data_IF_131709936553
#
_entry.id   IF_131709936553
#
_cell.length_a   1.000
_cell.length_b   1.000
_cell.length_c   1.000
_cell.angle_alpha   90.00
_cell.angle_beta   90.00
_cell.angle_gamma   90.00
#
_symmetry.space_group_name_H-M   'P 1'
#
loop_
_entity.id
_entity.type
_entity.pdbx_description
1 polymer ?
#
# COMPACT_ATOMS: atom_id res chain seq x y z
N UNK A 1 -23.82 -14.40 17.34
CA UNK A 1 -23.66 -12.91 18.26
C UNK A 1 -23.65 -12.08 17.40
N UNK A 2 -24.22 -10.91 17.31
CA UNK A 2 -24.12 -9.50 16.43
C UNK A 2 -22.24 -9.63 16.31
N UNK A 3 -21.91 -9.85 15.39
CA UNK A 3 -20.59 -8.67 15.35
C UNK A 3 -20.40 -7.63 15.37
N UNK A 4 -19.70 -7.34 16.29
CA UNK A 4 -19.42 -5.63 16.54
C UNK A 4 -18.42 -5.21 15.52
N UNK A 5 -18.65 -4.94 14.35
CA UNK A 5 -17.98 -4.49 13.69
C UNK A 5 -16.66 -3.08 14.14
N UNK A 6 -15.79 -3.38 14.33
CA UNK A 6 -15.08 -2.52 15.06
C UNK A 6 -14.77 -1.75 13.68
N UNK A 7 -14.82 -0.13 13.93
CA UNK A 7 -14.49 0.61 12.81
C UNK A 7 -13.53 1.51 13.91
N UNK A 8 -12.70 1.96 13.17
CA UNK A 8 -11.33 2.51 14.00
C UNK A 8 -11.11 4.05 13.16
N UNK A 9 -11.41 4.81 13.83
CA UNK A 9 -11.50 6.08 13.32
C UNK A 9 -10.02 6.81 13.21
N UNK A 10 -9.12 6.68 11.98
CA UNK A 10 -7.55 7.16 11.74
C UNK A 10 -7.27 8.17 11.85
N UNK A 11 -8.16 9.55 11.88
CA UNK A 11 -8.26 10.97 12.26
C UNK A 11 -8.39 11.08 13.35
N UNK A 12 -9.34 10.38 14.28
CA UNK A 12 -9.26 10.88 15.32
C UNK A 12 -8.20 10.32 16.05
N UNK A 13 -7.40 9.40 15.86
CA UNK A 13 -5.83 8.91 16.52
C UNK A 13 -5.38 9.94 16.35
N UNK A 14 -5.29 10.09 14.96
CA UNK A 14 -4.01 11.21 14.33
C UNK A 14 -4.16 12.58 14.95
N UNK A 15 -5.23 12.91 15.04
CA UNK A 15 -5.91 14.50 15.86
C UNK A 15 -5.24 14.40 17.15
N UNK A 16 -5.73 12.94 18.03
CA UNK A 16 -5.41 12.75 19.42
C UNK A 16 -3.96 12.86 19.19
N UNK A 17 -3.05 12.44 18.77
CA UNK A 17 -1.21 12.42 18.77
C UNK A 17 -1.02 14.11 18.24
N UNK A 18 -1.17 14.79 17.39
CA UNK A 18 -1.05 15.91 17.40
C UNK A 18 -1.88 16.96 18.32
N UNK A 19 -2.77 16.86 19.08
CA UNK A 19 -2.95 17.20 19.88
C UNK A 19 -2.73 17.50 21.48
N UNK A 20 -2.10 15.57 21.55
CA UNK A 20 -1.12 15.75 22.44
C UNK A 20 0.71 16.25 22.50
N UNK A 21 0.83 16.20 21.32
CA UNK A 21 2.10 16.84 20.93
C UNK A 21 1.65 18.40 21.51
N UNK A 22 1.15 18.89 20.78
CA UNK A 22 0.59 20.30 21.12
C UNK A 22 0.03 20.80 23.11
N UNK A 23 -0.18 19.95 23.48
CA UNK A 23 -0.11 19.75 25.07
C UNK A 23 1.07 19.77 25.62
N UNK A 24 2.17 19.02 24.76
CA UNK A 24 3.24 18.73 25.54
C UNK A 24 4.12 20.19 25.02
N UNK A 25 4.05 20.77 23.92
CA UNK A 25 4.33 22.13 23.73
C UNK A 25 4.30 22.94 24.61
N UNK A 26 3.25 23.02 24.75
CA UNK A 26 2.08 24.09 25.98
C UNK A 26 2.62 24.10 27.40
N UNK A 27 3.27 22.85 27.78
CA UNK A 27 3.89 22.43 29.01
C UNK A 27 5.57 22.84 29.14
N UNK A 28 5.76 23.03 28.18
CA UNK A 28 7.27 23.36 27.91
C UNK A 28 7.17 24.61 27.61
N UNK A 29 6.31 25.42 27.13
CA UNK A 29 6.63 27.03 27.16
C UNK A 29 5.40 27.36 28.04
N UNK A 30 5.37 26.79 29.12
CA UNK A 30 4.99 27.19 30.31
C UNK A 30 6.30 27.90 31.03
N UNK A 31 6.44 29.44 30.79
CA UNK A 31 7.69 30.21 31.42
C UNK A 31 7.66 30.30 32.93
N UNK A 32 6.85 29.42 33.52
CA UNK A 32 6.79 28.92 35.13
C UNK A 32 8.36 28.51 35.66
N UNK A 33 8.33 27.36 34.62
CA UNK A 33 8.91 25.79 34.79
C UNK A 33 10.67 26.01 34.64
N UNK A 34 11.04 26.93 33.98
CA UNK A 34 12.50 26.80 33.53
C UNK A 34 13.43 28.49 34.18
N UNK A 35 12.63 29.16 34.56
CA UNK A 35 13.52 30.84 35.22
C UNK A 35 13.30 30.51 36.27
N UNK A 36 14.36 30.36 36.98
CA UNK A 36 14.35 30.69 38.07
C UNK A 36 14.66 32.22 38.40
N UNK A 37 15.00 33.10 37.33
CA UNK A 37 14.98 34.47 36.91
C UNK A 37 13.99 35.29 36.96
N UNK A 38 12.79 34.71 37.25
CA UNK A 38 11.44 35.39 37.18
C UNK A 38 11.38 35.78 38.46
N UNK A 39 11.88 35.69 39.78
CA UNK A 39 11.53 35.88 40.86
C UNK A 39 13.31 36.53 41.88
N UNK A 40 13.06 37.56 41.84
CA UNK A 40 14.27 38.33 42.62
C UNK A 40 13.98 38.17 43.89
N UNK A 41 14.97 38.22 44.61
CA UNK A 41 14.99 37.82 46.19
C UNK A 41 14.20 39.29 46.57
N UNK A 42 14.63 40.61 45.90
CA UNK A 42 14.18 41.41 46.45
C UNK A 42 12.77 42.11 46.11
N UNK A 43 11.98 40.85 45.39
CA UNK A 43 10.67 41.79 44.97
C UNK A 43 9.70 39.90 45.77
N UNK A 44 10.71 39.08 46.43
CA UNK A 44 9.64 37.89 47.59
C UNK A 44 9.98 38.44 48.63
N UNK A 45 11.03 38.91 49.04
CA UNK A 45 11.77 39.16 50.62
C UNK A 45 11.60 37.52 51.02
N UNK A 46 10.91 37.78 52.34
CA UNK A 46 11.18 35.87 52.62
C UNK A 46 10.37 34.55 52.40
N UNK A 47 9.51 35.00 51.41
CA UNK A 47 8.90 34.37 50.69
C UNK A 47 9.64 33.68 49.64
N UNK A 48 10.88 34.01 49.28
CA UNK A 48 11.44 33.24 47.95
C UNK A 48 12.10 32.22 48.00
N UNK A 49 12.34 31.68 49.49
CA UNK A 49 12.77 30.47 49.66
C UNK A 49 12.01 28.96 49.10
N UNK A 50 10.30 29.80 49.93
CA UNK A 50 9.34 28.59 49.60
C UNK A 50 8.61 28.26 48.46
N UNK A 51 9.37 30.00 47.67
CA UNK A 51 8.50 29.72 45.84
C UNK A 51 9.62 29.15 45.05
N UNK A 52 10.73 29.22 45.83
CA UNK A 52 11.46 28.11 44.62
C UNK A 52 11.81 26.95 45.05
N UNK A 53 11.48 26.50 46.40
CA UNK A 53 11.48 25.14 46.77
C UNK A 53 10.09 24.55 46.54
N UNK A 54 8.98 25.08 45.53
CA UNK A 54 8.09 25.00 45.41
C UNK A 54 8.48 24.75 43.45
N UNK A 55 8.64 25.32 43.21
CA UNK A 55 9.40 25.16 41.59
C UNK A 55 10.05 24.09 41.68
N UNK A 56 11.08 24.37 42.44
CA UNK A 56 12.05 22.56 41.95
C UNK A 56 11.41 21.45 43.16
N UNK A 57 10.55 21.43 43.23
CA UNK A 57 9.53 20.63 43.48
C UNK A 57 8.45 20.00 42.56
N UNK A 58 8.01 20.89 41.57
CA UNK A 58 7.25 20.58 40.06
C UNK A 58 8.17 20.52 39.13
N UNK A 59 9.45 20.85 39.07
CA UNK A 59 10.21 20.62 38.10
C UNK A 59 9.80 19.11 37.36
N UNK A 60 10.53 17.95 38.78
CA UNK A 60 10.47 16.79 38.26
C UNK A 60 9.27 16.18 37.62
N UNK A 61 8.10 16.37 38.40
CA UNK A 61 6.46 16.16 37.72
C UNK A 61 6.25 16.70 36.64
N UNK A 62 6.40 17.96 36.27
CA UNK A 62 6.60 18.52 34.68
C UNK A 62 7.32 18.14 33.44
N UNK A 63 8.55 17.20 33.76
CA UNK A 63 9.62 16.47 33.18
C UNK A 63 9.01 15.26 32.82
N UNK A 64 8.33 14.86 33.45
CA UNK A 64 8.13 13.49 33.41
C UNK A 64 6.28 12.96 32.94
N UNK A 65 5.64 14.69 32.92
CA UNK A 65 4.43 14.84 32.26
C UNK A 65 4.94 14.93 30.67
N UNK A 66 5.72 15.53 30.80
CA UNK A 66 6.01 16.28 29.22
C UNK A 66 6.70 14.76 28.60
N UNK A 67 7.67 13.91 28.84
CA UNK A 67 7.71 12.52 28.50
C UNK A 67 6.27 11.90 28.45
N UNK A 68 5.80 11.58 28.95
CA UNK A 68 4.57 10.68 29.30
C UNK A 68 3.70 11.20 27.99
N UNK A 69 3.63 12.22 27.94
CA UNK A 69 3.02 13.31 26.49
C UNK A 69 3.23 13.23 25.27
N UNK A 70 4.51 12.61 25.41
CA UNK A 70 5.40 12.13 24.01
C UNK A 70 5.35 10.93 23.80
N UNK A 71 5.52 10.25 24.64
CA UNK A 71 4.87 8.90 24.62
C UNK A 71 3.79 8.28 23.84
N UNK A 72 3.09 9.13 24.41
CA UNK A 72 1.45 8.98 23.96
C UNK A 72 0.96 9.60 22.72
N UNK A 73 1.91 10.59 22.27
CA UNK A 73 1.45 11.17 20.85
C UNK A 73 1.80 9.96 20.21
N UNK A 74 3.45 9.69 19.94
CA UNK A 74 4.07 8.49 19.42
C UNK A 74 2.69 6.88 19.22
N UNK A 75 2.41 7.29 20.36
CA UNK A 75 1.87 5.60 20.44
C UNK A 75 0.35 5.74 19.96
N UNK A 76 -0.52 7.05 19.61
CA UNK A 76 -1.20 7.45 18.57
C UNK A 76 -0.97 7.16 17.64
N UNK A 77 -0.24 7.79 16.89
CA UNK A 77 0.63 8.44 15.76
C UNK A 77 1.27 7.15 15.13
N UNK A 78 1.59 6.22 15.69
CA UNK A 78 1.78 4.76 15.23
C UNK A 78 0.71 3.96 15.05
N UNK A 79 -0.02 3.77 15.59
CA UNK A 79 -1.41 3.06 15.81
C UNK A 79 -1.97 3.69 14.56
N UNK A 80 -2.50 4.97 14.68
CA UNK A 80 -3.21 5.73 13.65
C UNK A 80 -2.68 4.98 12.18
N UNK A 81 -1.31 5.43 11.97
CA UNK A 81 -0.93 5.32 10.84
C UNK A 81 -0.60 3.36 10.86
N UNK A 82 -0.27 2.73 11.62
CA UNK A 82 -0.35 1.30 11.43
C UNK A 82 -1.60 0.52 10.92
N UNK A 83 -2.74 0.93 11.29
CA UNK A 83 -3.48 0.34 10.85
C UNK A 83 -4.21 0.97 9.87
N UNK A 84 -4.24 2.00 9.39
CA UNK A 84 -4.57 2.65 8.30
C UNK A 84 -3.22 1.96 6.90
N UNK A 85 -2.44 1.90 7.35
CA UNK A 85 -1.42 0.95 6.42
C UNK A 85 -1.82 -0.12 5.97
N UNK A 86 -2.28 -0.91 7.50
CA UNK A 86 -2.89 -2.23 6.88
C UNK A 86 -3.94 -2.32 6.31
N UNK A 87 -4.67 -1.33 6.52
CA UNK A 87 -6.36 -1.35 5.55
C UNK A 87 -6.43 -0.95 3.95
N UNK A 88 -5.00 0.05 4.13
CA UNK A 88 -4.49 0.72 2.55
C UNK A 88 -4.23 -0.68 1.98
N UNK A 89 -3.58 -1.38 2.34
CA UNK A 89 -2.99 -2.69 1.59
C UNK A 89 -4.20 -3.71 1.41
N UNK A 90 -4.22 -4.07 2.12
CA UNK A 90 -6.19 -5.14 2.13
C UNK A 90 -6.75 -3.68 0.53
N UNK A 91 -6.85 -2.77 0.75
CA UNK A 91 -7.80 -2.21 -0.46
C UNK A 91 -7.18 -2.02 -1.67
N UNK A 92 -5.91 -1.88 -1.51
CA UNK A 92 -4.79 -1.94 -2.72
C UNK A 92 -4.59 -3.18 -3.48
N UNK A 93 -4.58 -4.30 -2.63
CA UNK A 93 -4.28 -5.52 -3.22
C UNK A 93 -5.50 -6.28 -3.25
N UNK A 94 -6.65 -6.17 -3.09
CA UNK A 94 -8.16 -6.11 -3.32
C UNK A 94 -9.04 -5.79 -4.86
N UNK A 95 -7.91 -4.19 -4.87
CA UNK A 95 -7.93 -3.36 -6.20
C UNK A 95 -7.36 -4.44 -7.67
N UNK A 96 -6.19 -4.33 -6.79
CA UNK A 96 -5.46 -4.94 -8.18
C UNK A 96 -5.71 -5.73 -8.31
N UNK A 97 -6.50 -7.38 -7.84
CA UNK A 97 -6.98 -8.45 -8.17
C UNK A 97 -7.78 -7.93 -8.73
N UNK A 98 -9.07 -7.46 -8.72
CA UNK A 98 -10.47 -6.84 -9.26
C UNK A 98 -9.73 -6.97 -10.76
N UNK A 99 -8.77 -5.64 -10.71
CA UNK A 99 -8.19 -4.60 -12.68
C UNK A 99 -7.75 -6.38 -12.85
N UNK A 100 -7.02 -7.47 -12.68
CA UNK A 100 -6.71 -8.54 -13.09
C UNK A 100 -7.59 -9.20 -13.57
N UNK A 101 -8.18 -9.20 -12.92
CA UNK A 101 -10.20 -10.02 -13.42
C UNK A 101 -10.73 -9.48 -14.37
N UNK A 102 -11.02 -7.77 -14.76
CA UNK A 102 -11.75 -7.41 -15.45
C UNK A 102 -10.44 -7.24 -16.72
N UNK A 103 -9.43 -7.38 -16.36
CA UNK A 103 -8.24 -7.33 -17.87
C UNK A 103 -8.09 -8.12 -18.37
N UNK A 104 -8.28 -9.71 -17.58
CA UNK A 104 -8.30 -10.80 -17.77
C UNK A 104 -9.73 -11.08 -19.24
N UNK A 105 -10.91 -10.61 -18.45
CA UNK A 105 -12.25 -10.16 -19.30
C UNK A 105 -11.84 -9.59 -20.48
N UNK A 106 -11.42 -8.35 -20.32
CA UNK A 106 -11.34 -7.25 -21.30
C UNK A 106 -10.56 -8.33 -22.46
N UNK A 107 -9.45 -8.56 -22.37
CA UNK A 107 -8.42 -9.64 -23.10
C UNK A 107 -9.51 -10.69 -24.02
N UNK A 108 -10.11 -11.37 -23.31
CA UNK A 108 -11.24 -12.42 -24.00
C UNK A 108 -12.34 -11.74 -24.76
N UNK A 109 -12.91 -10.52 -24.54
CA UNK A 109 -14.05 -9.44 -24.88
C UNK A 109 -12.88 -9.19 -26.42
N UNK A 110 -11.92 -8.61 -26.26
CA UNK A 110 -11.24 -8.23 -27.63
C UNK A 110 -10.66 -9.22 -28.32
N UNK A 111 -9.69 -10.05 -28.09
CA UNK A 111 -9.62 -11.29 -29.06
C UNK A 111 -11.28 -12.16 -29.46
N UNK A 112 -12.15 -12.11 -28.58
CA UNK A 112 -13.32 -12.18 -29.66
C UNK A 112 -14.17 -10.77 -30.50
N UNK A 113 -13.62 -9.70 -30.31
CA UNK A 113 -14.09 -8.57 -31.15
C UNK A 113 -13.09 -8.75 -32.34
N UNK A 114 -11.97 -8.79 -32.03
CA UNK A 114 -11.22 -8.66 -33.25
C UNK A 114 -10.88 -9.54 -34.10
N UNK A 115 -11.68 -11.12 -33.80
CA UNK A 115 -12.03 -12.40 -34.95
C UNK A 115 -13.56 -11.71 -35.25
N UNK A 116 -14.26 -11.44 -34.73
CA UNK A 116 -15.83 -10.85 -35.44
C UNK A 116 -14.64 -9.79 -36.51
N UNK A 117 -13.85 -9.09 -36.48
CA UNK A 117 -13.68 -7.78 -37.28
C UNK A 117 -13.11 -8.20 -38.30
N UNK A 118 -12.10 -9.70 -38.08
CA UNK A 118 -11.49 -10.13 -39.04
C UNK A 118 -12.61 -10.95 -40.08
N UNK A 119 -13.43 -11.78 -39.20
CA UNK A 119 -14.19 -12.66 -39.97
C UNK A 119 -15.00 -11.62 -40.74
N UNK A 120 -15.51 -10.54 -40.71
CA UNK A 120 -16.26 -9.63 -41.46
C UNK A 120 -15.80 -8.34 -42.02
N UNK A 121 -14.14 -8.52 -42.14
CA UNK A 121 -13.00 -8.06 -42.94
C UNK A 121 -12.52 -8.51 -44.09
N UNK A 122 -12.30 -10.06 -43.96
CA UNK A 122 -11.76 -10.88 -45.03
C UNK A 122 -12.76 -11.14 -46.09
N UNK A 123 -11.83 -11.22 -47.40
CA UNK A 123 -12.44 -11.77 -48.33
C UNK A 123 -12.20 -13.02 -49.44
N UNK A 124 -12.55 -13.61 -49.72
CA UNK A 124 -12.20 -15.18 -50.47
C UNK A 124 -12.77 -14.72 -52.16
N UNK A 125 -12.34 -15.28 -52.26
CA UNK A 125 -12.33 -15.76 -53.92
C UNK A 125 -13.41 -16.81 -54.28
N UNK A 126 -14.24 -16.46 -54.80
CA UNK A 126 -15.32 -17.73 -55.36
C UNK A 126 -15.41 -17.88 -56.60
N UNK A 127 -15.73 -19.01 -57.33
CA UNK A 127 -16.27 -19.68 -58.57
C UNK A 127 -17.79 -18.63 -58.68
N UNK A 128 -18.10 -18.17 -59.77
CA UNK A 128 -19.11 -17.48 -59.60
C UNK A 128 -19.49 -17.75 -61.36
N UNK A 129 -20.46 -17.96 -61.95
CA UNK A 129 -21.07 -18.03 -63.52
C UNK A 129 -22.04 -16.72 -64.03
N UNK A 130 -21.64 -16.28 -65.21
CA UNK A 130 -21.84 -15.23 -65.29
C UNK A 130 -23.85 -15.82 -66.19
N UNK A 131 -24.67 -14.36 -66.35
CA UNK A 131 -25.99 -14.69 -66.98
C UNK A 131 -25.80 -16.49 -68.41
N UNK A 132 -24.79 -15.68 -69.00
CA UNK A 132 -24.19 -16.82 -70.09
C UNK A 132 -23.24 -17.93 -69.79
N UNK A 133 -23.09 -18.25 -68.64
CA UNK A 133 -22.23 -19.69 -67.94
C UNK A 133 -20.71 -19.59 -67.78
N UNK A 134 -20.36 -18.22 -68.24
CA UNK A 134 -19.03 -18.53 -67.93
C UNK A 134 -18.80 -17.91 -66.61
N UNK A 135 -17.17 -19.01 -66.45
CA UNK A 135 -16.87 -19.00 -65.26
C UNK A 135 -16.04 -18.06 -64.50
N UNK A 136 -16.16 -17.23 -63.66
CA UNK A 136 -15.56 -16.17 -63.12
C UNK A 136 -15.23 -15.85 -61.48
N UNK A 137 -13.73 -15.80 -60.87
CA UNK A 137 -13.55 -15.77 -59.81
C UNK A 137 -14.42 -13.85 -59.44
N UNK A 138 -15.52 -14.08 -58.62
CA UNK A 138 -15.81 -13.05 -57.56
C UNK A 138 -15.66 -12.99 -56.01
N UNK A 139 -14.66 -11.79 -55.58
CA UNK A 139 -14.55 -11.67 -54.11
C UNK A 139 -15.92 -11.90 -53.18
N UNK A 140 -15.61 -11.86 -52.12
CA UNK A 140 -16.94 -12.05 -51.79
C UNK A 140 -16.44 -12.16 -50.30
N UNK A 141 -17.20 -10.83 -49.48
CA UNK A 141 -16.87 -10.83 -48.15
C UNK A 141 -17.52 -12.46 -47.56
N UNK A 142 -16.55 -12.82 -46.78
CA UNK A 142 -16.49 -13.51 -45.61
C UNK A 142 -17.81 -13.67 -44.47
N UNK A 143 -18.16 -12.31 -43.87
CA UNK A 143 -19.57 -11.89 -43.57
C UNK A 143 -19.29 -10.62 -44.10
N UNK A 144 -20.16 -10.06 -44.76
CA UNK A 144 -21.13 -8.76 -44.80
C UNK A 144 -21.14 -8.29 -43.82
N UNK A 145 -20.85 -7.00 -42.63
CA UNK A 145 -21.64 -6.54 -41.62
C UNK A 145 -22.41 -5.57 -42.20
N UNK A 146 -23.02 -5.39 -43.18
CA UNK A 146 -24.34 -5.13 -43.79
C UNK A 146 -25.58 -5.98 -44.18
N UNK A 147 -25.26 -7.56 -43.98
CA UNK A 147 -25.70 -8.82 -44.88
C UNK A 147 -26.93 -9.02 -43.48
N UNK A 148 -28.25 -9.16 -43.97
CA UNK A 148 -29.10 -9.52 -43.16
C UNK A 148 -28.81 -10.80 -42.09
N UNK A 149 -27.61 -11.65 -42.92
CA UNK A 149 -27.05 -12.92 -41.66
C UNK A 149 -26.06 -12.83 -41.51
N UNK A 150 -25.43 -11.30 -41.74
CA UNK A 150 -23.71 -10.75 -40.96
C UNK A 150 -24.13 -11.52 -38.85
N UNK A 151 -23.37 -12.20 -38.79
CA UNK A 151 -22.61 -12.18 -37.58
C UNK A 151 -22.70 -11.14 -36.63
N UNK A 152 -23.52 -10.96 -35.60
CA UNK A 152 -23.69 -9.47 -34.60
C UNK A 152 -22.29 -9.96 -33.96
N UNK A 153 -21.78 -8.58 -33.59
CA UNK A 153 -20.69 -8.16 -32.94
C UNK A 153 -20.84 -9.02 -31.22
N UNK A 154 -19.55 -9.24 -30.78
CA UNK A 154 -19.72 -10.32 -29.63
C UNK A 154 -20.04 -9.03 -28.20
N UNK A 155 -20.26 -8.00 -28.81
CA UNK A 155 -20.36 -6.57 -28.00
C UNK A 155 -20.18 -5.29 -28.30
N UNK A 156 -20.22 -4.36 -27.32
CA UNK A 156 -19.22 -3.09 -27.99
C UNK A 156 -17.98 -3.51 -27.83
N UNK A 157 -16.88 -2.72 -28.59
CA UNK A 157 -15.46 -2.59 -28.58
C UNK A 157 -15.29 -2.30 -27.23
N UNK A 158 -14.21 -3.34 -26.61
CA UNK A 158 -13.93 -3.02 -25.28
C UNK A 158 -12.39 -2.24 -25.04
N UNK A 159 -12.85 -1.54 -24.31
CA UNK A 159 -11.90 -0.54 -23.89
C UNK A 159 -10.93 -0.57 -22.41
N UNK A 160 -9.61 -0.09 -22.72
CA UNK A 160 -8.73 -0.67 -21.43
C UNK A 160 -9.51 -0.53 -20.62
N UNK A 161 -9.16 -1.37 -19.00
CA UNK A 161 -9.40 -0.98 -17.78
C UNK A 161 -8.45 -0.96 -16.74
N UNK A 162 -7.40 -0.99 -16.90
CA UNK A 162 -6.11 -0.90 -15.62
C UNK A 162 -5.95 0.01 -14.49
N UNK A 163 -7.32 0.63 -14.66
CA UNK A 163 -6.83 1.44 -13.39
C UNK A 163 -8.61 1.58 -12.77
N UNK A 164 -8.09 1.58 -11.44
CA UNK A 164 -9.76 1.95 -10.76
C UNK A 164 -9.03 2.93 -9.76
N UNK A 165 -10.07 3.73 -9.17
CA UNK A 165 -10.32 5.00 -8.67
C UNK A 165 -11.64 4.72 -7.58
N UNK A 166 -11.51 4.50 -6.39
CA UNK A 166 -13.08 4.52 -5.51
C UNK A 166 -12.40 5.31 -4.41
N UNK A 167 -13.16 5.56 -3.13
CA UNK A 167 -13.10 5.79 -1.61
C UNK A 167 -12.85 4.89 -1.24
N UNK A 168 -11.44 5.03 0.08
CA UNK A 168 -11.56 4.45 1.27
C UNK A 168 -11.64 4.96 2.24
N UNK A 169 -11.68 4.59 3.50
CA UNK A 169 -11.95 4.91 4.60
C UNK A 169 -12.75 4.17 5.80
N UNK A 170 -12.73 4.94 7.22
CA UNK A 170 -13.26 3.90 8.17
C UNK A 170 -14.38 4.11 8.19
N UNK A 171 -15.40 4.89 7.74
CA UNK A 171 -16.75 5.01 7.63
C UNK A 171 -17.05 6.47 7.73
N UNK A 172 -16.27 7.44 8.44
CA UNK A 172 -16.01 8.24 8.93
C UNK A 172 -15.64 9.53 7.99
N UNK A 173 -14.35 9.18 7.92
CA UNK A 173 -13.37 10.14 6.92
C UNK A 173 -13.52 8.93 5.68
N UNK A 174 -13.45 9.42 4.18
CA UNK A 174 -12.47 8.86 2.91
C UNK A 174 -11.63 9.30 2.58
N UNK A 175 -11.10 8.56 1.94
CA UNK A 175 -9.87 8.81 1.28
C UNK A 175 -9.71 8.54 0.03
N UNK A 176 -9.00 9.44 -0.85
CA UNK A 176 -9.02 8.96 -2.26
C UNK A 176 -8.06 7.61 -2.69
N UNK A 177 -8.57 6.77 -3.40
CA UNK A 177 -8.13 6.42 -3.75
C UNK A 177 -7.92 5.40 -4.80
N UNK A 178 -6.45 5.69 -5.80
CA UNK A 178 -6.08 5.12 -6.61
C UNK A 178 -5.52 3.67 -7.11
N UNK A 179 -5.64 2.40 -7.39
CA UNK A 179 -5.08 1.51 -7.78
C UNK A 179 -4.68 1.52 -9.44
N UNK A 180 -3.41 1.09 -9.80
CA UNK A 180 -2.56 1.40 -11.19
C UNK A 180 -2.28 0.05 -11.98
N UNK A 181 -2.60 -1.32 -12.67
CA UNK A 181 -1.76 -2.17 -12.92
C UNK A 181 -1.50 -1.76 -14.86
N UNK A 182 0.01 -2.35 -14.59
CA UNK A 182 0.50 -2.28 -15.96
C UNK A 182 0.81 -3.83 -15.86
N UNK A 183 0.49 -4.30 -17.71
CA UNK A 183 0.40 -5.90 -18.21
C UNK A 183 1.44 -5.91 -19.16
N UNK A 184 1.73 -7.09 -19.74
CA UNK A 184 2.93 -7.68 -20.51
C UNK A 184 2.21 -7.78 -21.51
N UNK A 185 2.45 -8.04 -23.08
CA UNK A 185 1.60 -8.94 -23.95
C UNK A 185 0.89 -10.05 -24.16
N UNK A 186 1.78 -10.42 -22.87
CA UNK A 186 1.07 -11.96 -22.25
C UNK A 186 0.09 -11.71 -20.96
N UNK A 187 -0.51 -10.73 -20.59
CA UNK A 187 -1.69 -10.47 -20.28
C UNK A 187 -0.91 -10.52 -18.18
N UNK A 188 0.08 -10.53 -17.92
CA UNK A 188 1.06 -11.06 -16.79
C UNK A 188 1.27 -9.67 -16.27
N UNK A 189 0.64 -8.88 -15.00
CA UNK A 189 1.08 -8.12 -14.35
C UNK A 189 2.59 -7.98 -13.91
N UNK A 190 2.70 -6.78 -14.55
CA UNK A 190 4.27 -5.92 -14.61
C UNK A 190 4.36 -5.25 -13.33
N UNK A 191 3.68 -4.60 -13.39
CA UNK A 191 3.61 -3.35 -12.27
C UNK A 191 2.22 -3.14 -11.38
N UNK A 192 1.66 -2.68 -10.54
CA UNK A 192 1.37 -2.23 -9.99
C UNK A 192 1.56 -0.62 -8.66
N UNK A 193 0.81 0.29 -8.66
CA UNK A 193 0.78 1.32 -8.05
C UNK A 193 -0.57 1.58 -7.16
N UNK A 194 -0.88 1.73 -6.14
CA UNK A 194 -1.14 1.82 -5.13
C UNK A 194 -1.25 3.34 -4.37
N UNK A 195 -2.10 4.47 -4.37
CA UNK A 195 -2.23 5.43 -3.77
C UNK A 195 -3.32 5.89 -2.63
N UNK A 196 -3.15 5.95 -1.79
CA UNK A 196 -4.04 7.08 -0.75
C UNK A 196 -3.66 7.97 -0.02
N UNK A 197 -4.62 8.94 -0.42
CA UNK A 197 -4.72 10.37 0.25
C UNK A 197 -5.54 10.98 0.54
N UNK A 198 -5.08 11.42 2.11
CA UNK A 198 -6.35 12.19 2.37
C UNK A 198 -6.09 13.73 2.57
N UNK A 199 -5.11 14.32 1.36
CA UNK A 199 -4.72 15.45 1.31
C UNK A 199 -3.54 15.75 2.02
N UNK A 200 -3.80 17.83 2.44
CA UNK A 200 -2.76 18.04 3.25
C UNK A 200 -2.87 17.79 4.53
N UNK A 201 -1.30 17.36 5.05
CA UNK A 201 -1.48 17.19 6.16
C UNK A 201 -2.08 15.27 7.28
N UNK A 202 -3.18 14.73 6.53
CA UNK A 202 -3.85 13.79 6.82
C UNK A 202 -2.89 12.37 6.51
N UNK A 203 -3.47 10.96 6.65
CA UNK A 203 -2.97 9.60 6.49
C UNK A 203 -2.69 9.64 4.43
N UNK A 204 -1.52 9.50 4.63
CA UNK A 204 -1.11 8.39 3.03
C UNK A 204 -0.43 7.49 3.12
N UNK A 205 -1.11 6.84 1.92
CA UNK A 205 -0.23 5.37 1.37
C UNK A 205 0.23 5.65 -0.10
N UNK A 206 1.30 5.60 -0.15
CA UNK A 206 1.71 4.92 -1.67
C UNK A 206 2.85 3.50 -1.75
N UNK A 207 2.36 2.54 -2.57
CA UNK A 207 2.95 1.38 -2.90
C UNK A 207 2.78 1.21 -4.06
N UNK A 208 4.21 1.05 -4.74
CA UNK A 208 4.67 0.37 -6.00
C UNK A 208 5.38 -0.93 -6.22
N UNK A 209 4.80 -1.74 -6.84
CA UNK A 209 5.56 -3.07 -7.11
C UNK A 209 5.68 -3.47 -8.35
N UNK A 210 6.90 -4.11 -8.64
CA UNK A 210 7.72 -4.09 -10.17
C UNK A 210 7.45 -5.68 -9.63
N UNK A 211 7.21 -6.79 -10.59
CA UNK A 211 6.95 -7.99 -10.38
C UNK A 211 7.71 -8.23 -11.95
N UNK A 212 8.88 -9.33 -11.49
CA UNK A 212 9.50 -10.26 -12.28
C UNK A 212 9.24 -11.64 -12.71
N UNK A 213 10.03 -12.58 -13.22
CA UNK A 213 9.93 -14.03 -13.35
C UNK A 213 10.30 -14.77 -12.17
N UNK A 214 10.05 -15.30 -12.10
CA UNK A 214 10.22 -17.06 -11.06
C UNK A 214 9.07 -16.48 -9.44
N UNK A 215 8.07 -15.63 -9.39
CA UNK A 215 7.67 -15.09 -8.30
C UNK A 215 8.48 -14.01 -7.31
N UNK A 216 9.85 -13.62 -8.59
CA UNK A 216 10.84 -11.88 -8.23
C UNK A 216 9.37 -11.16 -8.04
N UNK A 217 9.97 -9.99 -7.23
CA UNK A 217 9.43 -8.42 -7.16
C UNK A 217 10.43 -7.70 -6.64
N UNK A 218 9.96 -6.30 -6.65
CA UNK A 218 10.47 -5.21 -5.79
C UNK A 218 8.95 -4.29 -5.40
N UNK A 219 8.84 -4.09 -3.94
CA UNK A 219 7.36 -3.52 -3.27
C UNK A 219 8.29 -2.14 -2.74
N UNK A 220 7.93 -1.25 -2.89
CA UNK A 220 8.35 0.54 -2.33
C UNK A 220 6.90 0.84 -1.68
N UNK A 221 6.70 1.28 -0.36
CA UNK A 221 6.02 1.25 0.32
C UNK A 221 6.68 2.67 0.79
N UNK A 222 5.86 3.77 0.92
CA UNK A 222 6.06 5.41 1.46
C UNK A 222 4.60 5.86 2.18
N UNK A 223 5.79 5.83 3.44
CA UNK A 223 4.72 5.92 4.65
C UNK A 223 4.39 7.05 4.41
N UNK A 224 3.41 7.88 5.57
CA UNK A 224 2.65 9.32 5.73
C UNK A 224 4.18 10.41 6.15
N UNK A 225 4.79 9.88 6.68
CA UNK A 225 6.21 10.84 7.25
C UNK A 225 7.05 10.66 6.40
N UNK A 226 6.87 10.03 5.21
CA UNK A 226 8.30 10.35 4.33
C UNK A 226 9.43 8.86 4.02
N UNK A 227 9.33 8.23 5.38
CA UNK A 227 9.76 7.20 5.17
C UNK A 227 9.45 6.05 4.58
N UNK A 228 10.15 5.03 4.09
CA UNK A 228 10.10 4.08 3.36
C UNK A 228 10.53 2.86 3.21
N UNK A 229 9.58 1.62 3.16
CA UNK A 229 10.08 0.42 3.07
C UNK A 229 10.25 0.27 1.85
N UNK A 230 10.95 -0.80 1.67
CA UNK A 230 11.54 -1.46 0.03
C UNK A 230 11.42 -2.96 0.89
N UNK A 231 10.79 -4.01 -0.06
CA UNK A 231 10.83 -5.10 0.02
C UNK A 231 11.58 -5.98 -1.60
N UNK A 232 13.10 -6.49 -1.72
CA UNK A 232 12.90 -7.37 -2.67
C UNK A 232 12.90 -8.66 -2.75
N UNK A 233 12.29 -9.04 -3.67
CA UNK A 233 11.97 -10.54 -3.62
C UNK A 233 12.90 -11.11 -4.92
N UNK A 234 14.02 -12.30 -4.75
CA UNK A 234 14.77 -12.77 -6.07
C UNK A 234 14.10 -14.34 -5.61
N UNK A 235 13.32 -14.26 -6.59
CA UNK A 235 12.86 -15.89 -7.31
C UNK A 235 13.85 -16.70 -7.97
N UNK A 236 14.09 -17.70 -7.71
CA UNK A 236 14.71 -19.17 -8.74
C UNK A 236 13.73 -19.45 -9.11
N UNK A 237 13.76 -20.27 -10.37
CA UNK A 237 13.16 -21.41 -10.95
C UNK A 237 12.68 -22.43 -10.12
N UNK A 238 13.40 -23.14 -9.45
CA UNK A 238 13.39 -24.26 -8.10
C UNK A 238 12.23 -23.77 -7.29
N UNK A 239 11.67 -22.76 -7.19
CA UNK A 239 11.25 -22.27 -6.27
C UNK A 239 12.10 -21.70 -4.69
N UNK A 240 13.05 -21.30 -4.75
CA UNK A 240 13.98 -21.22 -4.18
C UNK A 240 14.16 -19.59 -4.41
N UNK A 241 14.53 -18.81 -3.14
CA UNK A 241 15.21 -17.72 -3.32
C UNK A 241 15.26 -16.84 -1.82
N UNK A 242 15.38 -15.39 -2.36
CA UNK A 242 16.24 -14.81 -0.88
C UNK A 242 14.68 -13.26 -0.61
N UNK A 243 14.95 -12.73 -0.08
CA UNK A 243 13.77 -11.51 0.55
C UNK A 243 14.64 -10.57 1.56
N UNK A 244 14.91 -9.44 0.68
CA UNK A 244 15.63 -7.98 1.55
C UNK A 244 14.44 -7.65 1.85
N UNK A 245 14.55 -6.89 3.28
CA UNK A 245 13.29 -6.16 3.50
C UNK A 245 14.46 -4.41 4.17
N UNK A 246 14.35 -3.47 3.45
CA UNK A 246 15.57 -2.55 3.65
C UNK A 246 13.94 -1.12 4.49
N UNK A 247 14.15 -0.40 5.49
CA UNK A 247 13.54 0.58 6.21
C UNK A 247 14.46 1.90 6.15
N UNK A 248 13.96 3.07 5.57
CA UNK A 248 14.87 4.17 5.53
C UNK A 248 14.24 5.28 5.71
N UNK A 249 14.25 6.51 6.98
CA UNK A 249 13.81 7.66 7.47
C UNK A 249 13.45 8.63 6.25
N UNK A 250 12.47 9.54 6.40
CA UNK A 250 12.23 10.45 5.70
C UNK A 250 13.46 11.54 4.74
N UNK A 251 14.82 11.18 5.34
CA UNK A 251 16.15 11.58 4.72
C UNK A 251 16.59 10.85 4.15
N UNK A 252 16.14 9.20 4.01
CA UNK A 252 16.36 8.62 2.51
C UNK A 252 17.93 7.33 3.72
N UNK A 253 17.82 7.69 5.00
CA UNK A 253 19.14 7.37 5.55
C UNK A 253 18.08 5.88 5.94
N UNK A 254 19.34 4.69 6.23
CA UNK A 254 18.87 3.18 6.04
C UNK A 254 18.76 3.42 7.73
N UNK A 255 17.40 3.00 8.44
CA UNK A 255 16.57 2.99 9.76
C UNK A 255 16.91 1.28 10.38
N UNK A 256 16.60 0.06 9.65
CA UNK A 256 16.48 -1.02 9.78
C UNK A 256 16.81 -2.19 7.93
N UNK A 257 17.86 -3.04 8.08
CA UNK A 257 17.98 -4.07 7.16
C UNK A 257 17.19 -5.68 7.64
N UNK A 258 16.67 -6.17 7.00
CA UNK A 258 16.33 -8.00 7.37
C UNK A 258 16.62 -8.53 6.05
N UNK A 259 16.89 -10.06 5.67
CA UNK A 259 17.46 -10.50 4.95
C UNK A 259 16.67 -12.05 5.40
N UNK A 260 16.28 -12.67 4.10
CA UNK A 260 15.50 -13.70 4.56
C UNK A 260 15.67 -14.93 3.44
N UNK A 261 15.92 -16.60 3.45
CA UNK A 261 16.36 -17.16 2.80
C UNK A 261 14.78 -18.15 2.63
N UNK A 262 14.32 -18.28 1.57
CA UNK A 262 13.03 -19.14 1.14
C UNK A 262 12.58 -20.15 0.17
N UNK A 263 11.84 -20.64 0.29
CA UNK A 263 11.22 -21.77 -0.66
C UNK A 263 9.84 -21.71 -0.51
N UNK A 264 9.00 -22.01 -2.19
CA UNK A 264 8.09 -21.88 -2.24
C UNK A 264 7.71 -20.63 -2.58
N UNK A 265 8.83 -19.61 -3.49
CA UNK A 265 8.74 -18.22 -3.49
C UNK A 265 7.89 -18.17 -5.05
N UNK A 266 7.81 -18.78 -5.79
CA UNK A 266 6.38 -19.01 -6.93
C UNK A 266 5.49 -19.42 -6.58
N UNK A 267 4.91 -19.33 -5.42
CA UNK A 267 3.87 -20.07 -5.10
C UNK A 267 2.95 -19.26 -4.43
N UNK A 268 1.54 -18.93 -3.71
CA UNK A 268 0.94 -18.33 -3.26
C UNK A 268 0.87 -18.39 -1.67
N UNK A 269 2.37 -19.00 -1.21
CA UNK A 269 2.62 -19.74 0.00
C UNK A 269 3.63 -19.90 0.39
N UNK A 270 4.80 -18.12 0.32
CA UNK A 270 6.43 -18.86 0.59
C UNK A 270 6.38 -19.49 1.89
N UNK A 271 7.67 -19.82 2.14
CA UNK A 271 8.40 -20.06 3.65
C UNK A 271 9.53 -19.12 3.40
N UNK A 272 9.56 -18.67 4.40
CA UNK A 272 10.50 -17.39 4.91
C UNK A 272 11.56 -17.45 6.11
N UNK A 273 12.93 -18.05 5.92
CA UNK A 273 13.30 -18.07 7.19
C UNK A 273 14.54 -16.66 6.96
N UNK A 274 14.35 -16.25 8.07
CA UNK A 274 15.45 -14.97 8.35
C UNK A 274 17.00 -15.34 8.67
N UNK A 275 17.96 -15.11 7.89
CA UNK A 275 19.40 -15.03 7.68
C UNK A 275 20.27 -14.23 8.56
N UNK A 276 19.43 -13.42 9.67
CA UNK A 276 20.59 -12.53 10.16
C UNK A 276 21.53 -13.08 11.14
N UNK A 277 22.67 -13.35 11.31
CA UNK A 277 23.11 -14.02 12.80
C UNK A 277 23.00 -13.49 13.69
N UNK A 278 22.68 -12.05 13.93
CA UNK A 278 22.31 -11.72 15.00
C UNK A 278 20.56 -11.55 15.61
N UNK A 279 20.10 -12.62 14.66
CA UNK A 279 18.94 -12.93 14.89
C UNK A 279 18.48 -13.19 16.13
N UNK A 280 18.02 -12.98 17.27
CA UNK A 280 17.59 -13.36 18.94
C UNK A 280 16.19 -13.07 18.47
N UNK A 281 15.38 -14.83 18.11
CA UNK A 281 14.08 -14.55 18.27
C UNK A 281 13.99 -15.43 19.75
N UNK A 282 13.48 -14.92 20.74
CA UNK A 282 12.87 -14.81 22.25
C UNK A 282 11.45 -15.00 22.46
N UNK A 283 10.78 -14.96 21.72
CA UNK A 283 9.00 -15.06 21.29
C UNK A 283 8.74 -16.56 20.41
N UNK A 284 9.81 -16.83 20.06
CA UNK A 284 9.60 -18.39 18.81
C UNK A 284 8.68 -17.49 17.54
N UNK A 285 8.65 -16.50 17.53
CA UNK A 285 7.65 -16.49 16.56
C UNK A 285 8.51 -16.45 14.60
N UNK A 286 9.77 -16.93 14.89
CA UNK A 286 10.90 -17.01 13.93
C UNK A 286 11.68 -15.76 13.48
N UNK A 287 11.45 -14.40 14.20
CA UNK A 287 11.84 -13.13 13.96
C UNK A 287 12.94 -12.89 14.77
N UNK A 288 13.22 -11.80 14.45
CA UNK A 288 14.60 -11.20 14.84
C UNK A 288 14.01 -10.11 15.79
N UNK A 289 14.14 -10.19 17.45
CA UNK A 289 14.18 -9.28 18.24
C UNK A 289 14.82 -8.10 18.51
N UNK A 290 15.80 -8.32 17.72
CA UNK A 290 16.85 -7.23 17.39
C UNK A 290 16.19 -5.27 16.58
N UNK A 291 15.60 -6.25 15.88
CA UNK A 291 15.00 -5.37 14.92
C UNK A 291 13.64 -4.94 14.99
N UNK A 292 12.76 -5.62 16.00
CA UNK A 292 11.77 -5.16 16.73
C UNK A 292 11.45 -4.94 18.32
N UNK A 293 12.12 -3.32 18.94
CA UNK A 293 12.81 -3.35 20.48
C UNK A 293 11.10 -3.54 20.92
N UNK A 294 9.78 -3.61 20.27
CA UNK A 294 8.37 -3.58 21.10
C UNK A 294 7.74 -4.78 20.47
N UNK A 295 8.15 -5.66 19.89
CA UNK A 295 7.31 -6.75 19.57
C UNK A 295 6.28 -6.73 18.82
N UNK A 296 6.29 -5.67 17.96
CA UNK A 296 5.18 -5.53 16.88
C UNK A 296 5.07 -6.18 15.91
N UNK A 297 4.15 -7.64 15.81
CA UNK A 297 3.94 -8.53 14.97
C UNK A 297 4.38 -7.46 13.39
N UNK A 298 5.29 -7.73 12.60
CA UNK A 298 5.42 -7.95 11.51
C UNK A 298 4.63 -9.15 10.80
N UNK A 299 3.37 -8.56 10.22
CA UNK A 299 2.38 -9.97 9.80
C UNK A 299 3.30 -10.36 8.62
N UNK A 300 3.74 -11.36 8.13
CA UNK A 300 4.59 -12.18 7.36
C UNK A 300 3.21 -12.19 6.22
N UNK A 301 2.93 -10.74 5.39
CA UNK A 301 1.85 -10.96 4.81
C UNK A 301 2.78 -10.71 3.50
N UNK A 302 3.59 -11.65 3.38
CA UNK A 302 4.17 -11.92 1.38
C UNK A 302 2.61 -11.73 0.75
N UNK A 303 2.48 -10.87 0.33
CA UNK A 303 1.56 -11.17 -1.25
C UNK A 303 1.97 -11.63 -2.32
N UNK A 304 2.27 -12.95 -2.34
CA UNK A 304 1.94 -14.12 -3.73
C UNK A 304 1.28 -12.89 -4.27
N UNK A 305 1.62 -12.24 -5.26
CA UNK A 305 1.07 -11.70 -6.31
C UNK A 305 0.91 -13.29 -7.43
N UNK A 306 0.02 -14.07 -7.20
CA UNK A 306 -0.40 -15.19 -7.91
C UNK A 306 -1.44 -14.67 -8.56
N UNK A 307 -0.97 -14.91 -9.99
CA UNK A 307 -1.47 -14.81 -11.50
C UNK A 307 -1.82 -15.91 -11.82
#
# INVERSE_FOLDING_TARGET
MPGYDLVIDYELLNTLAKDTERLKEQLADSRLLGRSDFFHKDDLGGAFGAVNMFLLQWTGPFDNAKELLEALSQTYKFAAQKMFETDAKLAGDANAQALGWKHSLWDMNKKAYEEWKKLTGETILVHAWDKNGHEYLKQVRLADPNAKDAPAPPGPEPTDTDAHNDDFGDGTNNYNHTTHVTYDSDGHVTSSDTTIDDGPGGLTYHEHTDTGAHGSYTTTVTHTDGSKTVVEVHGNENGSGTKNVTETDKDGKTTSTSSYTGSGVNTDNPQWTNTDPDATDTDGDGKNDKSDPNGSQHSNTGVGSSV
#
